data_IF_284708581357
#
_entry.id   IF_284708581357
#
_cell.length_a   1.000
_cell.length_b   1.000
_cell.length_c   1.000
_cell.angle_alpha   90.00
_cell.angle_beta   90.00
_cell.angle_gamma   90.00
#
_symmetry.space_group_name_H-M   'P 1'
#
loop_
_entity.id
_entity.type
_entity.pdbx_description
1 polymer ?
#
# COMPACT_ATOMS: atom_id res chain seq x y z
N UNK A 1 -12.42 -8.96 13.03
CA UNK A 1 -10.94 -8.15 12.89
C UNK A 1 -10.89 -6.43 13.19
N UNK A 2 -10.09 -5.95 13.52
CA UNK A 2 -9.79 -4.74 14.02
C UNK A 2 -8.80 -3.74 13.01
N UNK A 3 -8.76 -3.41 12.30
CA UNK A 3 -8.15 -2.62 11.60
C UNK A 3 -7.36 -1.20 11.49
N UNK A 4 -6.17 -0.34 11.42
CA UNK A 4 -5.85 0.59 11.68
C UNK A 4 -5.41 0.84 9.60
N UNK A 5 -6.44 1.92 9.25
CA UNK A 5 -5.92 2.71 8.09
C UNK A 5 -5.19 3.33 7.73
N UNK A 6 -3.89 3.70 7.56
CA UNK A 6 -3.03 4.60 8.32
C UNK A 6 -3.03 5.20 6.67
N UNK A 7 -3.26 5.13 5.55
CA UNK A 7 -3.26 5.20 4.07
C UNK A 7 -4.28 6.31 4.18
N UNK A 8 -5.46 5.85 4.84
CA UNK A 8 -7.11 7.24 5.04
C UNK A 8 -6.46 8.13 5.98
N UNK A 9 -5.97 7.77 6.96
CA UNK A 9 -5.95 8.52 8.09
C UNK A 9 -4.65 9.60 7.58
N UNK A 10 -3.54 9.61 6.69
CA UNK A 10 -2.69 10.19 5.88
C UNK A 10 -3.77 10.99 4.58
N UNK A 11 -4.58 10.85 3.94
CA UNK A 11 -4.80 10.61 2.87
C UNK A 11 -4.12 10.77 2.37
N UNK A 12 -3.65 9.76 1.77
CA UNK A 12 -2.55 9.49 0.89
C UNK A 12 -2.54 7.84 0.76
N UNK A 13 -2.43 7.30 -0.83
CA UNK A 13 -1.94 5.67 -0.76
C UNK A 13 -0.81 5.83 -0.89
N UNK A 14 0.22 5.81 -0.12
CA UNK A 14 1.41 5.33 0.48
C UNK A 14 2.71 5.57 -1.07
N UNK A 15 2.23 5.26 -2.22
CA UNK A 15 2.70 5.08 -3.16
C UNK A 15 3.23 6.74 -3.72
N UNK A 16 4.35 6.93 -4.75
CA UNK A 16 4.25 8.15 -5.72
C UNK A 16 2.93 8.62 -6.08
N UNK A 17 2.69 7.92 -6.52
CA UNK A 17 0.94 7.91 -7.50
C UNK A 17 0.11 8.63 -6.44
N UNK A 18 -0.18 8.15 -4.90
CA UNK A 18 -0.35 7.91 -4.09
C UNK A 18 -1.63 9.92 -3.05
N UNK A 19 -1.34 10.78 -4.39
CA UNK A 19 -1.59 11.95 -3.64
C UNK A 19 -3.08 11.69 -4.14
N UNK A 20 -4.11 12.16 -2.86
CA UNK A 20 -4.99 12.33 -2.97
C UNK A 20 -6.11 13.70 -2.89
N UNK A 21 -6.81 14.07 -3.64
CA UNK A 21 -7.69 15.26 -3.92
C UNK A 21 -7.72 15.90 -2.04
N UNK A 22 -7.60 17.29 -1.86
CA UNK A 22 -8.14 17.75 -0.68
C UNK A 22 -6.13 17.92 -0.28
N UNK A 23 -5.13 17.41 -0.44
CA UNK A 23 -3.79 16.74 0.30
C UNK A 23 -3.86 16.42 1.89
N UNK A 24 -2.91 16.28 2.50
CA UNK A 24 -2.39 15.64 3.00
C UNK A 24 -3.03 16.46 4.28
N UNK A 25 -3.11 15.70 5.75
CA UNK A 25 -2.99 16.77 6.95
C UNK A 25 -1.94 17.29 7.59
N UNK A 26 -1.86 18.24 8.22
CA UNK A 26 -0.46 18.26 8.66
C UNK A 26 0.21 17.03 9.53
N UNK A 27 1.40 16.86 9.91
CA UNK A 27 1.71 15.86 11.05
C UNK A 27 0.77 15.93 12.04
N UNK A 28 0.56 17.33 12.74
CA UNK A 28 0.52 16.85 14.26
C UNK A 28 -1.15 16.63 13.78
N UNK A 29 -1.75 17.02 12.66
CA UNK A 29 -3.04 16.20 12.57
C UNK A 29 -3.25 14.93 12.24
N UNK A 30 -2.20 14.06 11.29
CA UNK A 30 -2.49 12.70 11.02
C UNK A 30 -1.66 12.18 12.39
N UNK A 31 -0.83 12.32 12.73
CA UNK A 31 -0.68 12.12 14.63
C UNK A 31 -2.26 11.89 15.40
N UNK A 32 -2.70 12.92 15.81
CA UNK A 32 -3.77 13.13 16.41
C UNK A 32 -4.80 12.55 15.83
N UNK A 33 -5.30 12.41 14.56
CA UNK A 33 -6.20 11.09 13.74
C UNK A 33 -5.75 9.41 14.66
N UNK A 34 -4.44 9.30 13.76
CA UNK A 34 -3.72 8.31 14.27
C UNK A 34 -4.05 7.60 16.08
N UNK A 35 -4.13 8.49 17.09
CA UNK A 35 -4.15 8.29 18.62
C UNK A 35 -5.73 8.00 18.68
N UNK A 36 -6.38 8.72 18.10
CA UNK A 36 -7.95 8.82 18.64
C UNK A 36 -8.71 7.22 17.36
N UNK A 37 -7.69 7.20 16.32
CA UNK A 37 -8.02 5.82 15.74
C UNK A 37 -7.91 4.24 16.64
N UNK A 38 -6.66 4.66 17.25
CA UNK A 38 -5.63 3.65 18.37
C UNK A 38 -6.33 4.19 19.84
N UNK A 39 -7.35 4.62 20.21
CA UNK A 39 -8.49 4.66 21.31
C UNK A 39 -9.28 4.09 21.30
N UNK A 40 -10.00 4.17 20.06
CA UNK A 40 -11.01 3.08 19.91
C UNK A 40 -10.98 1.80 20.21
N UNK A 41 -9.51 1.10 19.89
CA UNK A 41 -9.47 -0.46 18.95
C UNK A 41 -9.45 -1.30 20.88
N UNK A 42 -10.27 -1.84 20.95
CA UNK A 42 -9.83 -3.01 21.94
C UNK A 42 -8.39 -3.32 22.06
N UNK A 43 -8.00 -3.01 23.16
CA UNK A 43 -6.43 -3.83 23.37
C UNK A 43 -6.02 -4.56 23.53
N UNK A 44 -7.10 -5.96 23.75
CA UNK A 44 -6.80 -7.14 24.21
C UNK A 44 -7.30 -8.26 22.75
N UNK A 45 -7.34 -7.54 21.39
CA UNK A 45 -7.20 -8.36 20.24
C UNK A 45 -6.66 -7.21 19.15
N UNK A 46 -6.36 -8.71 18.46
CA UNK A 46 -5.20 -7.81 17.31
C UNK A 46 -5.59 -7.03 16.69
N UNK A 47 -4.81 -5.86 15.79
CA UNK A 47 -5.09 -5.16 15.00
C UNK A 47 -4.16 -5.48 13.76
N UNK A 48 -5.03 -5.35 12.38
CA UNK A 48 -4.35 -5.49 11.12
C UNK A 48 -4.20 -4.04 10.66
N UNK A 49 -2.72 -3.84 9.99
CA UNK A 49 -2.25 -2.81 9.63
C UNK A 49 -1.59 -2.54 8.40
N UNK A 50 -1.55 -1.58 7.55
CA UNK A 50 -0.73 -1.68 6.67
C UNK A 50 0.84 -1.55 6.68
N UNK A 51 1.76 -2.37 6.46
CA UNK A 51 3.29 -2.44 6.78
C UNK A 51 4.63 -2.21 5.90
N UNK A 52 4.07 -1.27 4.38
CA UNK A 52 5.14 -0.94 3.85
C UNK A 52 6.15 -0.05 4.08
N UNK A 53 5.72 1.15 4.67
CA UNK A 53 6.65 2.54 4.53
C UNK A 53 6.51 2.94 6.12
N UNK A 54 7.68 3.46 7.13
CA UNK A 54 7.26 3.95 7.83
C UNK A 54 7.15 5.90 7.25
N UNK A 55 6.78 6.01 6.16
CA UNK A 55 6.71 7.56 5.52
C UNK A 55 5.51 6.78 4.49
N UNK A 56 4.50 7.62 4.74
CA UNK A 56 2.98 7.58 3.52
C UNK A 56 3.00 9.38 3.45
N UNK A 57 3.15 9.21 2.07
CA UNK A 57 3.77 10.86 1.56
C UNK A 57 4.54 11.71 1.90
N UNK A 58 4.14 12.44 2.43
CA UNK A 58 4.42 13.51 3.62
C UNK A 58 4.73 13.31 5.07
N UNK A 59 3.72 12.22 5.24
CA UNK A 59 3.66 12.14 6.79
C UNK A 59 4.44 10.94 7.27
N UNK A 60 4.83 11.01 8.53
CA UNK A 60 5.27 10.07 9.30
C UNK A 60 4.95 9.24 10.15
N UNK A 61 4.92 7.86 10.09
CA UNK A 61 4.05 7.13 10.97
C UNK A 61 4.56 7.85 12.88
N UNK A 62 4.01 7.79 14.21
CA UNK A 62 4.93 7.58 15.05
C UNK A 62 5.56 7.19 15.40
N UNK A 63 6.99 6.99 15.99
CA UNK A 63 7.80 6.37 16.10
C UNK A 63 7.73 4.76 17.12
N UNK A 64 6.99 5.40 17.72
CA UNK A 64 6.39 4.18 18.52
C UNK A 64 5.45 2.70 18.01
N UNK A 65 4.43 3.52 16.87
CA UNK A 65 3.97 3.05 16.21
C UNK A 65 4.60 1.80 15.44
N UNK A 66 5.19 2.45 14.47
CA UNK A 66 6.40 2.23 13.81
C UNK A 66 6.90 1.11 14.12
N UNK A 67 7.35 1.49 15.38
CA UNK A 67 8.56 -0.06 16.43
C UNK A 67 7.74 -1.01 16.46
N UNK A 68 6.63 -0.48 17.00
CA UNK A 68 5.66 -1.85 17.56
C UNK A 68 5.01 -2.31 16.00
N UNK A 69 4.73 -2.43 14.87
CA UNK A 69 4.68 -2.24 13.74
C UNK A 69 5.50 -3.41 13.07
N UNK A 70 7.18 -2.88 13.13
CA UNK A 70 8.00 -3.32 12.92
C UNK A 70 8.35 -4.69 13.48
N UNK A 71 8.07 -4.58 14.70
CA UNK A 71 7.86 -6.17 15.35
C UNK A 71 7.16 -7.14 14.93
N UNK A 72 6.35 -6.92 15.14
CA UNK A 72 5.02 -7.44 14.59
C UNK A 72 4.91 -8.42 13.28
N UNK A 73 4.50 -10.06 13.46
CA UNK A 73 4.82 -10.73 12.74
C UNK A 73 3.56 -10.31 11.11
N UNK A 74 3.90 -10.62 10.03
CA UNK A 74 3.44 -10.43 8.18
C UNK A 74 2.91 -11.19 7.92
N UNK A 75 1.26 -10.72 7.45
CA UNK A 75 0.32 -11.66 6.32
C UNK A 75 1.21 -10.91 5.27
N UNK A 76 1.46 -11.90 4.32
CA UNK A 76 1.73 -11.72 2.71
C UNK A 76 0.35 -11.89 2.21
N UNK A 77 0.35 -10.50 1.04
CA UNK A 77 -0.42 -10.75 0.05
C UNK A 77 0.19 -11.24 -1.04
N UNK A 78 -0.07 -12.07 -1.99
CA UNK A 78 0.44 -12.58 -3.19
C UNK A 78 -0.60 -13.05 -4.52
N UNK A 79 -0.11 -12.30 -5.29
CA UNK A 79 -1.34 -12.16 -7.13
C UNK A 79 -0.24 -12.34 -7.49
N UNK A 80 -0.74 -13.15 -9.22
CA UNK A 80 -0.33 -13.06 -10.51
C UNK A 80 -0.22 -11.45 -11.16
N UNK A 81 0.63 -11.17 -11.82
CA UNK A 81 1.31 -9.76 -12.22
C UNK A 81 -0.03 -8.70 -12.90
N UNK A 82 -0.90 -9.76 -13.70
CA UNK A 82 -1.99 -9.67 -14.46
C UNK A 82 -3.14 -9.02 -13.14
N UNK A 83 -3.22 -9.52 -12.04
CA UNK A 83 -4.12 -9.06 -11.29
C UNK A 83 -3.78 -8.04 -10.55
N UNK A 84 -2.58 -7.89 -10.20
CA UNK A 84 -2.06 -6.58 -9.57
C UNK A 84 -1.90 -5.27 -10.18
N UNK A 85 -1.68 -5.25 -11.80
CA UNK A 85 -2.06 -4.63 -12.99
C UNK A 85 -3.69 -4.25 -13.25
N UNK A 86 -4.75 -5.35 -12.88
CA UNK A 86 -5.76 -4.69 -13.43
C UNK A 86 -5.96 -3.71 -11.71
N UNK A 87 -5.87 -4.38 -10.74
CA UNK A 87 -5.92 -3.54 -9.37
C UNK A 87 -5.61 -2.11 -9.59
N UNK A 88 -3.94 -2.03 -10.06
CA UNK A 88 -3.37 -1.09 -10.17
C UNK A 88 -4.18 -0.01 -11.01
N UNK A 89 -4.33 0.00 -12.24
CA UNK A 89 -5.38 0.69 -13.18
C UNK A 89 -6.52 1.03 -12.62
N UNK A 90 -7.07 0.36 -11.67
CA UNK A 90 -8.38 0.37 -11.40
C UNK A 90 -8.39 1.38 -10.08
N UNK A 91 -7.10 1.20 -9.01
CA UNK A 91 -7.06 2.28 -8.17
C UNK A 91 -6.55 3.58 -8.29
N UNK A 92 -5.78 3.72 -9.56
CA UNK A 92 -5.43 4.72 -9.64
C UNK A 92 -5.81 5.70 -10.94
N UNK A 93 -7.50 4.90 -11.30
CA UNK A 93 -8.18 5.29 -12.66
C UNK A 93 -8.12 7.05 -11.91
N UNK A 94 -8.40 7.60 -10.99
CA UNK A 94 -8.23 9.28 -10.77
C UNK A 94 -7.07 10.43 -11.26
N UNK A 95 -6.07 9.34 -11.03
CA UNK A 95 -4.61 10.09 -11.59
C UNK A 95 -4.33 9.73 -13.08
N UNK A 96 -4.72 8.90 -13.54
CA UNK A 96 -4.86 8.40 -14.92
C UNK A 96 -6.16 9.16 -15.86
N UNK A 97 -6.90 9.91 -15.23
CA UNK A 97 -7.69 10.56 -15.55
C UNK A 97 -7.08 12.02 -16.00
N UNK A 98 -5.90 12.37 -15.63
CA UNK A 98 -5.33 13.65 -15.15
C UNK A 98 -3.99 13.35 -15.97
N UNK A 99 -3.62 13.50 -17.67
CA UNK A 99 -2.32 13.34 -18.32
C UNK A 99 -1.26 14.46 -17.61
N UNK A 100 -1.44 15.09 -16.81
CA UNK A 100 -0.52 16.25 -16.41
C UNK A 100 -0.58 15.91 -15.02
N UNK A 101 -0.98 15.70 -14.13
CA UNK A 101 -0.73 14.84 -12.70
C UNK A 101 0.39 13.45 -12.94
N UNK A 102 -0.49 12.84 -14.07
CA UNK A 102 0.40 11.75 -14.21
C UNK A 102 1.72 11.61 -14.55
N UNK A 103 1.98 12.83 -15.68
CA UNK A 103 3.42 13.03 -16.29
C UNK A 103 4.56 13.64 -15.42
N UNK A 104 3.52 14.81 -14.32
CA UNK A 104 4.17 15.48 -13.05
C UNK A 104 5.03 13.97 -12.36
N UNK A 105 4.20 13.22 -11.58
CA UNK A 105 4.11 11.95 -11.09
C UNK A 105 5.66 11.44 -11.60
N UNK A 106 5.17 11.10 -12.61
CA UNK A 106 6.56 10.18 -13.91
C UNK A 106 7.48 10.82 -13.74
N UNK A 107 7.67 12.20 -13.36
CA UNK A 107 8.92 12.94 -13.69
C UNK A 107 9.44 13.09 -12.30
N UNK A 108 9.44 12.42 -11.27
CA UNK A 108 9.54 12.63 -10.12
C UNK A 108 10.19 11.37 -9.48
N UNK A 109 10.02 10.42 -10.28
CA UNK A 109 10.51 8.72 -9.90
C UNK A 109 12.08 8.93 -9.82
N UNK A 110 12.46 8.35 -8.62
CA UNK A 110 13.64 8.27 -8.36
C UNK A 110 14.52 7.90 -9.59
N UNK A 111 16.19 8.98 -9.09
CA UNK A 111 16.94 8.70 -10.02
C UNK A 111 17.87 7.60 -10.74
N UNK A 112 17.36 6.49 -9.86
CA UNK A 112 17.80 5.38 -10.21
C UNK A 112 17.87 4.61 -11.61
N UNK A 113 16.78 5.59 -11.71
CA UNK A 113 16.52 4.76 -13.41
C UNK A 113 16.74 5.74 -14.36
N UNK A 114 17.04 5.00 -15.72
CA UNK A 114 17.39 4.95 -17.11
C UNK A 114 16.57 7.00 -17.00
N UNK A 115 17.00 7.87 -17.60
CA UNK A 115 16.19 8.63 -18.39
C UNK A 115 15.38 8.28 -19.30
N UNK A 116 15.61 6.98 -19.99
CA UNK A 116 15.27 6.29 -21.56
C UNK A 116 14.02 6.03 -20.94
N UNK A 117 14.02 5.11 -19.72
CA UNK A 117 13.02 4.46 -19.10
C UNK A 117 11.92 5.48 -18.87
N UNK A 118 12.03 6.57 -18.07
CA UNK A 118 11.41 7.51 -17.40
C UNK A 118 10.57 7.92 -18.89
N UNK A 119 11.43 8.16 -19.89
CA UNK A 119 10.98 8.79 -20.84
C UNK A 119 9.61 8.07 -21.95
N UNK A 120 10.27 6.59 -21.87
CA UNK A 120 9.55 5.16 -22.15
C UNK A 120 7.97 5.66 -21.17
N UNK A 121 8.04 5.56 -19.87
CA UNK A 121 6.79 5.23 -19.23
C UNK A 121 5.81 6.68 -19.31
N UNK A 122 6.37 7.81 -19.77
CA UNK A 122 6.07 9.18 -20.17
C UNK A 122 5.05 9.01 -21.19
N UNK A 123 5.71 8.15 -22.22
CA UNK A 123 5.45 7.91 -23.40
C UNK A 123 4.21 6.94 -23.64
N UNK A 124 4.32 6.03 -22.79
CA UNK A 124 2.85 4.84 -22.32
C UNK A 124 1.81 5.61 -22.06
N UNK A 125 2.26 6.58 -20.85
CA UNK A 125 1.22 7.59 -19.94
C UNK A 125 0.19 8.36 -20.94
N UNK A 126 1.17 8.91 -22.16
CA UNK A 126 0.82 9.85 -23.41
C UNK A 126 0.08 9.38 -24.44
N UNK A 127 0.18 7.98 -24.39
CA UNK A 127 -0.94 7.23 -25.25
C UNK A 127 -1.77 6.59 -24.93
N UNK A 128 -2.57 6.88 -23.60
CA UNK A 128 -3.04 5.93 -22.99
C UNK A 128 -2.95 4.25 -22.60
N UNK A 129 -1.56 3.85 -22.73
CA UNK A 129 -1.15 2.93 -22.53
C UNK A 129 -0.96 2.27 -21.02
N UNK A 130 -2.05 2.13 -20.17
CA UNK A 130 -2.03 2.60 -18.90
C UNK A 130 -1.72 0.75 -18.22
N UNK A 131 -2.49 -0.20 -18.62
CA UNK A 131 -1.84 -1.79 -18.25
C UNK A 131 -0.67 -1.72 -18.49
N UNK A 132 0.57 -1.57 -19.67
CA UNK A 132 1.62 -1.71 -19.75
C UNK A 132 2.55 -0.57 -18.83
N UNK A 133 2.18 0.76 -19.03
CA UNK A 133 2.44 1.48 -17.46
C UNK A 133 2.59 0.76 -16.27
N UNK A 134 1.39 0.51 -15.77
CA UNK A 134 1.52 -0.38 -14.80
C UNK A 134 2.26 -1.59 -14.21
N UNK A 135 1.94 -2.41 -15.26
CA UNK A 135 2.98 -3.83 -15.71
C UNK A 135 4.59 -3.31 -15.56
N UNK A 136 4.92 -2.37 -16.28
CA UNK A 136 6.35 -1.72 -16.15
C UNK A 136 6.83 -1.15 -14.60
N UNK A 137 5.92 -0.34 -14.56
CA UNK A 137 5.89 0.09 -13.08
C UNK A 137 5.84 -0.78 -12.02
N UNK A 138 5.05 -2.14 -11.82
CA UNK A 138 5.26 -2.97 -10.58
C UNK A 138 7.01 -4.06 -10.86
N UNK A 139 7.15 -4.16 -12.41
CA UNK A 139 8.40 -5.15 -12.40
C UNK A 139 9.62 -4.58 -12.48
N UNK A 140 9.58 -3.08 -12.88
CA UNK A 140 10.53 -2.36 -12.84
C UNK A 140 11.25 -1.15 -11.64
N UNK A 141 10.17 -0.81 -11.17
CA UNK A 141 9.60 0.28 -9.39
C UNK A 141 9.79 -0.83 -8.55
N UNK A 142 8.37 -1.22 -8.42
CA UNK A 142 8.00 -1.69 -7.05
C UNK A 142 8.58 -3.16 -6.53
N UNK A 143 8.30 -3.81 -7.64
CA UNK A 143 8.88 -5.08 -6.82
C UNK A 143 10.49 -5.13 -6.73
N UNK A 144 11.31 -4.73 -7.32
CA UNK A 144 13.07 -4.25 -6.41
C UNK A 144 12.92 -3.39 -5.17
N UNK A 145 12.19 -1.97 -5.01
CA UNK A 145 12.08 -1.77 -3.75
C UNK A 145 11.29 -2.31 -3.30
N UNK A 146 10.67 -3.35 -3.13
CA UNK A 146 9.61 -3.81 -1.86
C UNK A 146 10.74 -5.25 -1.61
N UNK A 147 11.45 -6.18 -2.98
CA UNK A 147 12.72 -7.10 -2.04
C UNK A 147 14.34 -6.32 -1.58
N UNK A 148 14.14 -5.33 -1.84
CA UNK A 148 15.26 -4.28 -1.16
C UNK A 148 14.83 -3.88 -0.07
N UNK A 149 13.79 -3.18 0.47
CA UNK A 149 13.31 -2.70 1.80
C UNK A 149 12.72 -3.95 2.55
N UNK A 150 11.99 -5.14 2.07
CA UNK A 150 11.81 -5.95 2.73
C UNK A 150 10.46 -5.89 3.82
N UNK A 151 9.55 -6.30 3.84
CA UNK A 151 8.58 -6.73 4.52
C UNK A 151 9.33 -8.42 5.35
N UNK A 152 10.53 -8.90 4.54
CA UNK A 152 11.36 -9.87 4.94
C UNK A 152 12.18 -9.55 5.85
N UNK A 153 12.56 -8.36 6.72
CA UNK A 153 13.56 -8.11 7.29
C UNK A 153 13.93 -8.89 8.83
N UNK A 154 13.47 -10.48 8.39
CA UNK A 154 13.32 -10.73 9.72
C UNK A 154 11.77 -11.56 10.24
N UNK A 155 11.16 -10.39 9.77
CA UNK A 155 9.64 -10.68 10.79
C UNK A 155 8.90 -12.28 10.70
N UNK A 156 8.54 -12.86 11.08
CA UNK A 156 8.01 -13.97 11.22
C UNK A 156 6.20 -13.90 10.13
N UNK A 157 6.33 -14.52 9.20
CA UNK A 157 5.47 -14.50 8.43
C UNK A 157 3.93 -15.56 9.06
N UNK A 158 3.13 -14.55 9.35
CA UNK A 158 2.38 -15.52 10.29
C UNK A 158 1.33 -16.19 8.82
N UNK A 159 0.75 -15.83 7.51
CA UNK A 159 0.44 -16.56 6.91
C UNK A 159 0.64 -15.66 5.56
N UNK A 160 -0.01 -16.52 4.25
CA UNK A 160 0.23 -16.35 3.00
C UNK A 160 -0.89 -16.31 2.19
N UNK A 161 -1.50 -15.19 1.92
CA UNK A 161 -2.50 -15.11 1.35
C UNK A 161 -2.71 -15.13 -0.12
N UNK A 162 -2.90 -16.65 -0.81
CA UNK A 162 -2.54 -16.34 -2.26
C UNK A 162 -3.94 -16.38 -2.88
N UNK A 163 -4.20 -15.02 -3.46
CA UNK A 163 -5.32 -14.48 -4.64
C UNK A 163 -4.76 -14.32 -5.99
N UNK A 164 -5.74 -14.91 -6.60
CA UNK A 164 -5.72 -15.39 -8.38
C UNK A 164 -6.43 -13.63 -8.77
N UNK A 165 -6.97 -13.22 -8.16
CA UNK A 165 -7.57 -11.72 -8.36
C UNK A 165 -8.10 -10.75 -6.92
N UNK A 166 -7.93 -9.56 -7.71
CA UNK A 166 -7.85 -8.28 -6.48
C UNK A 166 -8.53 -7.26 -6.74
N UNK A 167 -9.87 -7.66 -7.45
CA UNK A 167 -11.53 -7.28 -7.52
C UNK A 167 -11.64 -7.25 -5.85
N UNK A 168 -12.50 -6.01 -5.53
CA UNK A 168 -13.62 -5.62 -4.13
C UNK A 168 -14.06 -7.09 -3.34
N UNK A 169 -14.52 -7.49 -4.75
CA UNK A 169 -15.19 -9.27 -4.12
C UNK A 169 -14.53 -9.82 -3.91
N UNK A 170 -13.11 -9.97 -4.47
CA UNK A 170 -11.76 -11.46 -3.75
C UNK A 170 -11.19 -10.89 -2.62
N UNK A 171 -11.22 -9.51 -2.47
CA UNK A 171 -10.59 -8.84 -1.34
C UNK A 171 -11.65 -9.09 -0.13
N UNK A 172 -12.64 -8.35 -0.58
CA UNK A 172 -13.92 -9.03 0.48
C UNK A 172 -13.63 -10.18 1.38
N UNK A 173 -13.87 -11.48 0.25
CA UNK A 173 -14.07 -12.58 0.36
C UNK A 173 -12.33 -13.14 1.46
N UNK A 174 -11.25 -13.04 1.18
CA UNK A 174 -9.98 -12.81 1.66
C UNK A 174 -9.86 -12.45 3.12
N UNK A 175 -10.58 -10.93 3.27
CA UNK A 175 -10.21 -9.82 4.59
C UNK A 175 -11.34 -10.95 5.57
N UNK A 176 -12.41 -11.41 5.32
CA UNK A 176 -13.36 -12.43 5.80
C UNK A 176 -13.09 -13.72 6.40
N UNK A 177 -11.95 -14.27 5.74
CA UNK A 177 -11.52 -15.87 5.83
C UNK A 177 -10.15 -15.31 6.99
N UNK A 178 -9.42 -14.34 6.60
CA UNK A 178 -8.71 -13.62 7.47
C UNK A 178 -9.16 -13.45 8.42
N UNK A 179 -10.27 -12.25 9.08
CA UNK A 179 -10.49 -12.30 10.23
C UNK A 179 -10.81 -13.56 10.95
N UNK A 180 -11.89 -14.19 10.22
CA UNK A 180 -12.01 -15.69 11.12
C UNK A 180 -10.89 -16.61 11.40
N UNK A 181 -9.51 -16.57 10.71
CA UNK A 181 -8.17 -17.02 11.11
C UNK A 181 -8.04 -16.33 12.46
N UNK A 182 -7.71 -14.97 12.48
CA UNK A 182 -7.33 -14.51 13.80
C UNK A 182 -8.10 -14.24 14.92
N UNK A 183 -9.47 -14.59 14.53
CA UNK A 183 -10.13 -14.95 15.95
C UNK A 183 -10.28 -16.31 16.27
N UNK A 184 -9.81 -17.12 15.62
CA UNK A 184 -10.09 -18.79 15.94
C UNK A 184 -8.26 -19.03 16.48
N UNK A 185 -7.49 -18.57 15.94
CA UNK A 185 -5.84 -18.28 16.62
C UNK A 185 -6.18 -17.85 18.29
N UNK A 186 -7.05 -16.50 18.44
CA UNK A 186 -7.15 -16.60 19.94
C UNK A 186 -7.38 -17.22 21.10
N UNK A 187 -8.45 -18.34 20.39
CA UNK A 187 -9.14 -19.18 21.35
C UNK A 187 -8.83 -20.31 21.14
N UNK A 188 -7.70 -21.15 21.75
CA UNK A 188 -7.13 -22.57 21.08
C UNK A 188 -8.40 -23.07 22.11
N UNK A 189 -9.04 -24.30 21.43
CA UNK A 189 -9.72 -25.22 22.46
C UNK A 189 -8.98 -25.99 23.08
#
# INVERSE_FOLDING_TARGET
MQTLDLEALAAHRGSLFGAMPGGQPSQKAFESRVHDALSRLDPARPVVVEAESSKIGARLVPPSLWAAMAAAPVIEIVAPVEARVAHTVATYADIAADPAALDLALSRLPRHHARATISEWRAMAARGALSDLARQLIEVHYDPAYRRTGADRGRPVLDRLVLEDLSPAALAIAAQGLAAGLDRARDPA
#
